data_IF_650716344503
#
_entry.id   IF_650716344503
#
_cell.length_a   1.000
_cell.length_b   1.000
_cell.length_c   1.000
_cell.angle_alpha   90.00
_cell.angle_beta   90.00
_cell.angle_gamma   90.00
#
_symmetry.space_group_name_H-M   'P 1'
#
loop_
_entity.id
_entity.type
_entity.pdbx_description
1 polymer ?
#
# COMPACT_ATOMS: atom_id res chain seq x y z
N UNK A 1 11.01 15.94 35.47
CA UNK A 1 11.82 14.44 35.16
C UNK A 1 11.63 14.98 33.33
N UNK A 2 12.54 14.86 32.46
CA UNK A 2 12.84 14.57 31.13
C UNK A 2 13.01 13.21 30.68
N UNK A 3 12.06 13.12 29.88
CA UNK A 3 11.64 11.93 29.18
C UNK A 3 12.91 11.23 28.14
N UNK A 4 13.56 9.91 28.96
CA UNK A 4 14.47 9.57 27.61
C UNK A 4 14.10 9.29 26.37
N UNK A 5 14.37 10.42 25.20
CA UNK A 5 13.97 9.61 24.30
C UNK A 5 14.78 8.41 23.42
N UNK A 6 14.25 7.40 23.11
CA UNK A 6 15.05 6.07 22.30
C UNK A 6 15.12 6.49 20.86
N UNK A 7 16.37 7.02 20.74
CA UNK A 7 16.53 7.11 19.07
C UNK A 7 16.19 6.21 18.21
N UNK A 8 16.50 6.36 17.02
CA UNK A 8 16.32 5.25 15.45
C UNK A 8 17.58 4.29 16.04
N UNK A 9 17.63 3.41 15.65
CA UNK A 9 18.78 2.18 15.29
C UNK A 9 19.03 3.14 13.95
N UNK A 10 20.70 2.96 13.66
CA UNK A 10 21.06 3.17 12.63
C UNK A 10 20.87 2.20 11.40
N UNK A 11 20.80 0.83 12.20
CA UNK A 11 20.29 -0.35 10.76
C UNK A 11 19.35 -1.11 11.69
N UNK A 12 18.50 -1.74 10.74
CA UNK A 12 17.13 -2.10 10.92
C UNK A 12 17.91 -3.94 10.85
N UNK A 13 19.15 -4.06 11.72
CA UNK A 13 19.10 -5.51 12.24
C UNK A 13 18.47 -5.99 13.30
N UNK A 14 17.32 -6.98 12.93
CA UNK A 14 16.42 -7.33 14.18
C UNK A 14 15.46 -7.08 13.95
N UNK A 15 14.50 -7.92 14.93
CA UNK A 15 13.16 -8.19 14.92
C UNK A 15 12.42 -6.54 15.74
N UNK A 16 11.29 -5.91 15.05
CA UNK A 16 11.10 -4.74 15.25
C UNK A 16 10.84 -4.84 17.13
N UNK A 17 10.27 -5.81 17.83
CA UNK A 17 10.25 -6.02 19.38
C UNK A 17 11.64 -5.94 19.87
N UNK A 18 12.77 -6.16 19.19
CA UNK A 18 13.94 -6.53 19.64
C UNK A 18 14.52 -4.76 19.57
N UNK A 19 14.35 -3.83 18.63
CA UNK A 19 14.41 -2.87 18.55
C UNK A 19 13.78 -1.74 19.25
N UNK A 20 12.37 -2.16 19.68
CA UNK A 20 11.60 -1.22 20.65
C UNK A 20 12.28 -1.85 21.93
N UNK A 21 12.80 -2.46 22.13
CA UNK A 21 13.62 -3.04 23.48
C UNK A 21 12.36 -3.98 24.57
N UNK A 22 11.42 -4.58 23.66
CA UNK A 22 10.50 -5.07 24.37
C UNK A 22 10.51 -6.52 23.79
N UNK A 23 11.36 -7.26 23.69
CA UNK A 23 11.84 -8.41 23.94
C UNK A 23 11.86 -9.30 24.82
N UNK A 24 11.17 -8.58 26.71
CA UNK A 24 10.86 -9.24 27.21
C UNK A 24 8.98 -9.01 27.77
N UNK A 25 8.92 -8.32 26.93
CA UNK A 25 7.18 -7.93 27.23
C UNK A 25 6.22 -8.10 25.77
N UNK A 26 6.34 -9.55 25.73
CA UNK A 26 5.41 -9.92 24.30
C UNK A 26 4.40 -9.21 24.08
N UNK A 27 3.69 -9.26 25.66
CA UNK A 27 2.01 -8.63 25.60
C UNK A 27 1.74 -7.03 24.85
N UNK A 28 2.95 -6.32 25.66
CA UNK A 28 3.18 -4.91 25.31
C UNK A 28 3.47 -4.86 23.72
N UNK A 29 4.00 -5.55 22.96
CA UNK A 29 4.21 -5.55 21.58
C UNK A 29 3.11 -6.38 21.05
N UNK A 30 2.63 -7.06 21.46
CA UNK A 30 1.04 -7.79 20.84
C UNK A 30 0.16 -6.94 20.64
N UNK A 31 -0.03 -5.88 21.97
CA UNK A 31 -0.77 -4.66 21.84
C UNK A 31 -0.68 -3.65 20.92
N UNK A 32 0.75 -3.13 20.95
CA UNK A 32 1.09 -2.18 19.98
C UNK A 32 1.03 -3.00 18.62
N UNK A 33 1.02 -3.98 17.58
CA UNK A 33 0.52 -4.12 16.91
C UNK A 33 -0.71 -4.56 16.39
N UNK A 34 -1.50 -4.93 17.45
CA UNK A 34 -3.08 -4.78 17.31
C UNK A 34 -3.27 -3.58 16.93
N UNK A 35 -3.17 -2.56 17.37
CA UNK A 35 -3.36 -1.18 17.66
C UNK A 35 -2.95 -0.50 16.33
N UNK A 36 -1.29 -0.64 15.97
CA UNK A 36 -1.20 -0.15 14.58
C UNK A 36 -2.05 -0.55 13.41
N UNK A 37 -2.39 -1.92 13.34
CA UNK A 37 -3.84 -2.57 12.52
C UNK A 37 -4.87 -1.73 12.00
N UNK A 38 -5.45 -1.51 13.68
CA UNK A 38 -6.78 -0.91 13.95
C UNK A 38 -6.57 0.09 12.84
N UNK A 39 -5.50 0.99 13.07
CA UNK A 39 -5.18 2.36 12.41
C UNK A 39 -5.00 2.63 11.07
N UNK A 40 -4.65 1.57 10.71
CA UNK A 40 -3.79 0.68 9.21
C UNK A 40 -5.18 0.72 8.39
N UNK A 41 -5.92 -0.28 8.78
CA UNK A 41 -7.19 -0.16 7.98
C UNK A 41 -8.20 0.75 8.32
N UNK A 42 -8.17 1.99 8.81
CA UNK A 42 -9.25 2.89 8.62
C UNK A 42 -8.49 4.32 8.04
N UNK A 43 -7.33 4.50 8.18
CA UNK A 43 -6.21 5.52 7.22
C UNK A 43 -5.66 5.29 5.90
N UNK A 44 -5.20 3.56 6.17
CA UNK A 44 -4.25 3.45 5.09
C UNK A 44 -4.97 2.38 3.62
N UNK A 45 -4.32 2.42 2.56
CA UNK A 45 -5.24 1.55 1.70
C UNK A 45 -4.06 0.45 1.55
N UNK A 46 -4.32 -0.76 2.52
CA UNK A 46 -3.48 -2.06 2.46
C UNK A 46 -3.35 -2.33 1.16
N UNK A 47 -4.23 -2.17 0.07
CA UNK A 47 -3.85 -3.02 -1.09
C UNK A 47 -2.69 -2.33 -1.81
N UNK A 48 -2.23 -1.11 -1.40
CA UNK A 48 -1.28 -0.13 -2.04
C UNK A 48 -0.10 -0.49 -1.69
N UNK A 49 1.38 -0.60 -2.00
CA UNK A 49 2.53 -0.54 -1.02
C UNK A 49 2.89 0.66 -0.61
N UNK A 50 3.87 0.39 0.44
CA UNK A 50 4.35 1.30 1.43
C UNK A 50 4.59 2.40 0.32
N UNK A 51 5.67 1.98 -0.60
CA UNK A 51 6.26 3.42 -1.01
C UNK A 51 5.70 4.03 -2.38
N UNK A 52 4.16 3.29 -2.60
CA UNK A 52 3.29 4.04 -3.53
C UNK A 52 1.70 4.81 -2.62
N UNK A 53 1.93 4.53 -0.90
CA UNK A 53 1.35 5.74 -0.62
C UNK A 53 1.44 6.83 -0.29
N UNK A 54 0.60 7.97 -0.26
CA UNK A 54 0.50 9.12 -0.31
C UNK A 54 1.16 9.69 1.41
N UNK A 55 2.43 10.41 1.20
CA UNK A 55 3.38 11.01 2.47
C UNK A 55 2.32 11.52 3.64
N UNK A 56 1.31 12.69 2.75
CA UNK A 56 0.64 12.99 3.94
C UNK A 56 -0.20 11.96 4.66
N UNK A 57 -0.81 10.93 3.84
CA UNK A 57 -1.58 9.77 5.10
C UNK A 57 -0.50 9.28 5.60
N UNK A 58 0.28 8.92 4.99
CA UNK A 58 1.39 8.31 6.14
C UNK A 58 1.57 9.37 7.51
N UNK A 59 1.52 10.56 7.29
CA UNK A 59 1.72 11.34 8.41
C UNK A 59 1.20 11.34 9.32
N UNK A 60 -0.50 11.63 8.86
CA UNK A 60 -1.58 11.21 9.82
C UNK A 60 -2.03 10.40 10.67
N UNK A 61 -1.27 8.79 9.78
CA UNK A 61 -1.44 7.18 10.56
C UNK A 61 0.06 7.62 11.82
N UNK A 62 1.18 8.34 11.20
CA UNK A 62 2.02 8.40 12.35
C UNK A 62 1.23 9.23 13.29
N UNK A 63 0.58 10.72 12.98
CA UNK A 63 0.29 11.35 14.25
C UNK A 63 -0.75 10.62 15.23
N UNK A 64 -1.81 10.37 14.48
CA UNK A 64 -2.96 9.37 14.82
C UNK A 64 -2.34 8.13 16.06
N UNK A 65 -1.47 7.40 15.23
CA UNK A 65 -0.64 6.15 16.11
C UNK A 65 -0.37 6.97 17.55
N UNK A 66 0.62 8.00 17.18
CA UNK A 66 1.37 8.70 18.57
C UNK A 66 0.12 9.55 19.72
N UNK A 67 -0.90 9.55 18.94
CA UNK A 67 -1.91 9.99 19.82
C UNK A 67 -2.10 9.36 20.49
N UNK A 68 -2.53 7.93 20.48
CA UNK A 68 -3.78 6.87 21.09
C UNK A 68 -2.80 6.30 21.05
N UNK A 69 -1.23 6.18 21.11
CA UNK A 69 -0.80 5.07 21.77
C UNK A 69 0.64 6.01 22.62
N UNK A 70 0.13 6.61 23.36
CA UNK A 70 1.24 7.20 24.06
C UNK A 70 2.36 6.88 24.19
N UNK A 71 3.23 5.48 24.64
CA UNK A 71 4.09 4.80 24.98
C UNK A 71 5.08 5.18 23.01
N UNK A 72 4.60 5.46 22.60
CA UNK A 72 5.07 6.09 21.07
C UNK A 72 5.56 7.34 21.35
N UNK A 73 5.71 8.20 22.44
CA UNK A 73 6.36 8.96 22.57
C UNK A 73 7.38 9.14 23.10
N UNK A 74 7.80 8.08 23.76
CA UNK A 74 9.12 7.62 23.87
C UNK A 74 10.46 7.57 22.81
N UNK A 75 9.77 7.14 21.78
CA UNK A 75 10.35 7.27 20.53
C UNK A 75 10.91 8.12 19.83
N UNK A 76 12.06 8.73 18.68
CA UNK A 76 11.82 9.86 18.03
C UNK A 76 11.45 9.60 16.46
N UNK A 77 11.05 10.63 16.71
CA UNK A 77 9.75 10.29 15.50
C UNK A 77 8.51 9.56 15.13
N UNK A 78 8.65 8.90 16.23
CA UNK A 78 7.33 7.45 16.52
C UNK A 78 8.03 6.38 15.50
N UNK A 79 9.63 6.70 15.16
CA UNK A 79 10.01 5.66 14.07
C UNK A 79 9.62 4.21 14.56
N UNK A 80 8.62 3.29 15.42
CA UNK A 80 8.84 2.37 15.78
C UNK A 80 6.77 1.96 14.74
N UNK A 81 6.67 2.97 14.53
CA UNK A 81 5.14 3.36 13.82
C UNK A 81 5.30 3.12 12.43
N UNK A 82 6.11 3.63 11.80
CA UNK A 82 6.59 3.41 10.72
C UNK A 82 7.72 2.95 10.03
N UNK A 83 8.16 1.52 11.15
CA UNK A 83 8.51 0.57 10.41
C UNK A 83 7.87 -0.06 10.75
N UNK A 84 6.86 -0.37 11.36
CA UNK A 84 5.95 -1.74 11.65
C UNK A 84 5.50 -1.50 10.38
N UNK A 85 4.81 -0.25 10.11
CA UNK A 85 3.68 -0.24 8.49
C UNK A 85 4.18 -0.84 7.50
N UNK A 86 5.69 -0.18 6.92
CA UNK A 86 6.69 -0.75 6.13
C UNK A 86 6.28 -2.21 6.04
N UNK A 87 6.75 -2.78 6.64
CA UNK A 87 6.83 -4.47 7.30
C UNK A 87 5.39 -5.10 6.99
N UNK A 88 4.44 -4.64 7.44
CA UNK A 88 3.30 -5.14 7.49
C UNK A 88 2.36 -4.69 6.12
N UNK A 89 2.57 -3.54 5.63
CA UNK A 89 2.09 -3.57 4.00
C UNK A 89 3.03 -4.27 2.86
N UNK A 90 4.28 -4.65 3.10
CA UNK A 90 5.06 -5.38 2.44
C UNK A 90 4.32 -6.45 2.70
N UNK A 91 4.30 -7.49 3.73
CA UNK A 91 3.43 -8.52 4.01
C UNK A 91 2.14 -8.89 3.31
N UNK A 92 1.22 -8.33 3.60
CA UNK A 92 -0.06 -8.41 3.11
C UNK A 92 -0.22 -8.08 1.69
N UNK A 93 0.96 -7.28 0.58
CA UNK A 93 0.84 -7.14 -0.03
C UNK A 93 1.43 -8.42 -1.23
N UNK A 94 2.51 -9.06 -0.38
CA UNK A 94 3.09 -10.33 -0.91
C UNK A 94 1.49 -11.55 -0.64
N UNK A 95 1.83 -11.15 0.35
CA UNK A 95 -0.09 -12.02 0.61
C UNK A 95 -1.23 -12.09 -0.79
N UNK A 96 -1.46 -11.10 -1.23
CA UNK A 96 -2.29 -10.76 -2.06
C UNK A 96 -2.01 -11.10 -3.41
N UNK A 97 -0.79 -10.82 -3.72
CA UNK A 97 0.30 -11.39 -4.98
C UNK A 97 0.13 -12.97 -4.92
N UNK A 98 -0.17 -13.76 -3.81
CA UNK A 98 0.37 -15.04 -3.80
C UNK A 98 -1.48 -15.73 -4.08
N UNK A 99 -2.31 -15.17 -3.38
CA UNK A 99 -3.33 -15.55 -3.31
C UNK A 99 -3.96 -15.37 -4.86
N UNK A 100 -3.41 -14.05 -5.75
CA UNK A 100 -4.24 -14.00 -6.85
C UNK A 100 -3.42 -15.02 -7.76
N UNK A 101 -2.21 -15.09 -8.01
CA UNK A 101 -1.21 -16.47 -8.27
C UNK A 101 -2.03 -17.63 -8.20
N UNK A 102 -2.48 -17.74 -6.89
CA UNK A 102 -3.18 -19.39 -6.62
C UNK A 102 -4.18 -19.42 -7.31
N UNK A 103 -5.47 -18.45 -7.54
CA UNK A 103 -6.65 -18.39 -8.45
C UNK A 103 -6.35 -18.60 -9.48
N UNK A 104 -5.25 -17.97 -10.36
CA UNK A 104 -4.85 -17.92 -11.82
C UNK A 104 -4.33 -19.31 -12.01
N UNK A 105 -3.84 -19.87 -11.03
CA UNK A 105 -3.36 -21.77 -11.60
C UNK A 105 -4.44 -22.24 -10.66
N UNK A 106 -5.47 -22.55 -10.35
CA UNK A 106 -6.79 -23.02 -10.26
C UNK A 106 -8.18 -22.69 -11.40
N UNK A 107 -7.54 -21.63 -11.93
CA UNK A 107 -8.23 -21.44 -13.19
C UNK A 107 -7.92 -21.96 -14.77
N UNK A 108 -6.54 -22.46 -14.92
CA UNK A 108 -6.12 -22.78 -15.56
C UNK A 108 -6.01 -24.51 -15.42
N UNK A 109 -5.77 -24.71 -14.18
CA UNK A 109 -5.81 -26.54 -14.32
C UNK A 109 -7.55 -27.15 -14.46
N UNK A 110 -8.53 -26.18 -14.51
CA UNK A 110 -9.74 -26.69 -14.65
C UNK A 110 -10.31 -26.29 -16.00
N UNK A 111 -9.45 -25.66 -17.32
CA UNK A 111 -8.98 -25.66 -18.13
C UNK A 111 -8.94 -26.34 -19.21
N UNK A 112 -7.73 -27.41 -18.55
CA UNK A 112 -7.39 -28.52 -18.81
C UNK A 112 -8.17 -29.56 -18.26
N UNK A 113 -9.25 -29.99 -18.11
CA UNK A 113 -9.96 -30.71 -18.21
C UNK A 113 -10.16 -31.30 -19.55
N UNK A 114 -9.55 -32.32 -20.33
CA UNK A 114 -9.41 -32.45 -21.47
C UNK A 114 -10.86 -33.22 -21.92
N UNK A 115 -10.99 -33.13 -23.24
CA UNK A 115 -12.57 -33.14 -23.92
C UNK A 115 -12.87 -34.18 -24.47
N UNK A 116 -12.66 -34.80 -23.34
CA UNK A 116 -13.39 -36.70 -23.67
C UNK A 116 -14.57 -36.85 -23.35
N UNK A 117 -15.04 -35.89 -23.31
CA UNK A 117 -16.94 -36.00 -23.00
C UNK A 117 -17.32 -35.98 -24.90
N UNK A 118 -16.88 -35.99 -25.64
CA UNK A 118 -17.07 -36.40 -27.26
C UNK A 118 -16.49 -37.40 -27.89
N UNK A 119 -16.36 -38.26 -27.48
CA UNK A 119 -16.25 -39.93 -28.53
C UNK A 119 -16.72 -41.13 -27.38
N UNK A 120 -18.16 -41.01 -27.22
CA UNK A 120 -18.67 -42.25 -26.35
C UNK A 120 -20.00 -42.08 -27.78
N UNK A 121 -20.02 -41.50 -28.55
CA UNK A 121 -21.40 -42.20 -29.64
C UNK A 121 -21.09 -43.41 -30.20
N UNK A 122 -21.76 -44.48 -29.75
CA UNK A 122 -21.85 -45.83 -30.58
C UNK A 122 -21.39 -46.79 -29.78
N UNK A 123 -22.32 -47.23 -28.73
CA UNK A 123 -22.73 -48.45 -28.19
C UNK A 123 -24.13 -48.81 -28.13
N UNK A 124 -24.80 -49.59 -29.07
CA UNK A 124 -25.97 -49.83 -28.56
C UNK A 124 -26.74 -50.79 -27.66
N UNK A 125 -27.99 -50.24 -27.33
CA UNK A 125 -29.05 -51.31 -26.91
C UNK A 125 -28.62 -52.13 -26.12
N UNK A 126 -29.60 -52.57 -25.27
CA UNK A 126 -30.46 -53.47 -24.80
C UNK A 126 -31.09 -53.48 -23.11
N UNK A 127 -32.88 -53.88 -23.69
CA UNK A 127 -32.81 -53.07 -22.15
C UNK A 127 -32.91 -53.53 -21.07
N UNK A 128 -33.42 -53.66 -20.17
CA UNK A 128 -33.95 -54.44 -19.07
C UNK A 128 -34.83 -53.68 -17.78
N UNK A 129 -36.12 -53.93 -17.92
CA UNK A 129 -37.42 -53.82 -17.66
C UNK A 129 -37.63 -54.01 -16.02
N UNK A 130 -38.40 -53.61 -15.16
CA UNK A 130 -38.76 -54.78 -14.38
C UNK A 130 -38.19 -54.48 -12.65
N UNK A 131 -39.71 -53.89 -11.85
CA UNK A 131 -39.81 -54.09 -10.09
C UNK A 131 -39.79 -52.60 -9.97
N UNK A 132 -40.63 -51.74 -9.97
CA UNK A 132 -42.20 -51.97 -8.84
C UNK A 132 -41.74 -52.15 -7.35
N UNK A 133 -42.69 -51.80 -6.63
CA UNK A 133 -43.19 -51.94 -5.24
C UNK A 133 -42.38 -51.02 -4.16
N UNK A 134 -43.20 -49.91 -3.59
CA UNK A 134 -44.11 -49.81 -2.15
C UNK A 134 -43.77 -48.78 -1.02
N UNK A 135 -44.82 -47.80 -1.12
CA UNK A 135 -45.17 -47.60 0.27
C UNK A 135 -44.10 -47.66 1.33
N UNK A 136 -43.97 -46.54 2.10
CA UNK A 136 -44.47 -46.11 3.28
C UNK A 136 -44.37 -45.10 3.95
N UNK A 137 -45.42 -44.10 5.09
CA UNK A 137 -44.87 -43.12 5.06
C UNK A 137 -44.49 -43.35 6.70
N UNK A 138 -43.07 -42.59 7.25
CA UNK A 138 -43.60 -42.44 8.35
C UNK A 138 -42.37 -40.64 8.42
N UNK A 139 -43.11 -39.71 8.91
CA UNK A 139 -42.29 -38.46 9.72
C UNK A 139 -41.91 -38.60 10.87
N UNK A 140 -40.27 -38.49 10.68
CA UNK A 140 -40.17 -38.00 12.43
C UNK A 140 -39.80 -36.70 12.63
N UNK A 141 -40.71 -36.72 13.60
CA UNK A 141 -40.42 -34.77 14.71
C UNK A 141 -38.69 -34.89 14.65
N UNK A 142 -38.01 -33.64 14.33
CA UNK A 142 -36.73 -33.18 14.79
C UNK A 142 -37.08 -32.43 16.15
N UNK A 143 -36.03 -32.84 17.25
CA UNK A 143 -35.36 -32.61 18.67
C UNK A 143 -34.80 -31.06 18.06
N UNK A 144 -34.77 -30.08 19.18
CA UNK A 144 -34.37 -28.50 18.76
C UNK A 144 -32.21 -28.92 19.07
N UNK A 145 -31.45 -29.16 18.35
CA UNK A 145 -30.41 -29.33 18.65
C UNK A 145 -29.63 -27.66 19.00
N UNK A 146 -28.62 -27.29 20.02
CA UNK A 146 -28.28 -26.90 19.86
C UNK A 146 -27.33 -26.78 19.65
N UNK A 147 -26.48 -25.48 19.06
CA UNK A 147 -25.47 -24.81 17.83
C UNK A 147 -24.41 -24.37 19.25
N UNK A 148 -23.49 -25.28 20.35
CA UNK A 148 -22.40 -25.70 20.33
C UNK A 148 -21.62 -25.38 19.60
N UNK A 149 -20.51 -24.11 19.08
CA UNK A 149 -19.82 -24.33 17.99
C UNK A 149 -18.26 -24.50 18.80
N UNK A 150 -17.83 -25.97 18.85
CA UNK A 150 -16.96 -26.60 19.36
C UNK A 150 -16.26 -26.57 18.48
N UNK A 151 -14.81 -25.89 18.79
CA UNK A 151 -13.69 -25.41 18.04
C UNK A 151 -12.58 -26.97 17.91
N UNK A 152 -12.98 -27.87 17.37
CA UNK A 152 -11.63 -29.32 17.23
C UNK A 152 -10.47 -28.59 16.12
N UNK A 153 -9.46 -28.49 17.27
CA UNK A 153 -8.03 -28.72 16.72
C UNK A 153 -7.66 -29.93 16.57
N UNK A 154 -7.23 -30.28 15.27
CA UNK A 154 -6.08 -31.00 14.94
C UNK A 154 -4.93 -31.08 15.55
N UNK A 155 -5.01 -31.58 16.76
CA UNK A 155 -3.70 -32.25 17.22
C UNK A 155 -2.87 -32.68 16.56
N UNK A 156 -1.31 -31.86 15.99
CA UNK A 156 -0.63 -32.62 15.16
C UNK A 156 0.66 -32.76 16.06
N UNK A 157 0.97 -33.67 16.83
CA UNK A 157 1.73 -34.51 17.16
C UNK A 157 2.82 -35.62 16.58
N UNK A 158 4.04 -34.80 16.20
CA UNK A 158 5.24 -35.73 15.29
C UNK A 158 6.53 -34.94 15.95
N UNK A 159 6.55 -35.92 16.84
CA UNK A 159 8.12 -36.13 17.06
C UNK A 159 9.14 -35.09 16.08
N UNK A 160 10.26 -35.35 17.10
CA UNK A 160 12.02 -35.25 17.14
C UNK A 160 12.68 -36.16 16.06
N UNK A 161 13.83 -35.50 15.53
CA UNK A 161 14.73 -36.56 15.64
C UNK A 161 15.90 -35.57 16.01
N UNK A 162 16.57 -35.84 17.45
CA UNK A 162 17.42 -35.57 18.15
C UNK A 162 18.71 -36.33 17.41
N UNK A 163 19.70 -35.14 16.59
CA UNK A 163 20.86 -35.39 15.86
C UNK A 163 21.99 -34.80 16.76
N UNK A 164 22.90 -35.71 17.54
CA UNK A 164 24.19 -34.80 18.14
C UNK A 164 25.17 -35.03 16.98
N UNK A 165 26.32 -33.98 17.48
CA UNK A 165 27.55 -34.28 17.15
C UNK A 165 28.24 -33.74 15.61
N UNK A 166 28.81 -32.44 15.84
CA UNK A 166 30.61 -32.39 15.53
C UNK A 166 30.52 -32.11 14.00
N UNK A 167 31.74 -31.09 13.77
CA UNK A 167 32.71 -30.93 12.89
C UNK A 167 32.60 -30.33 11.73
N UNK A 168 33.35 -29.15 12.49
CA UNK A 168 34.65 -28.48 11.20
C UNK A 168 34.17 -27.29 10.12
N UNK A 169 34.76 -25.84 10.39
CA UNK A 169 35.55 -25.47 9.41
C UNK A 169 34.71 -24.50 8.25
N UNK A 170 34.24 -23.61 8.84
CA UNK A 170 34.50 -22.11 7.61
C UNK A 170 35.88 -22.06 7.10
N UNK A 171 36.42 -21.99 5.78
CA UNK A 171 36.69 -20.86 5.47
C UNK A 171 36.70 -20.18 4.06
N UNK A 172 35.80 -18.72 4.13
CA UNK A 172 35.07 -18.60 2.48
C UNK A 172 35.96 -17.32 3.05
N UNK A 173 37.24 -17.00 2.92
CA UNK A 173 37.95 -15.78 2.50
C UNK A 173 37.92 -15.32 1.36
N UNK A 174 37.53 -14.14 1.14
CA UNK A 174 37.42 -13.33 -0.07
C UNK A 174 38.07 -12.05 0.25
N UNK A 175 39.03 -11.69 0.10
CA UNK A 175 40.06 -10.74 0.07
C UNK A 175 39.77 -10.02 -1.24
N UNK A 176 40.16 -8.36 -1.22
CA UNK A 176 39.57 -7.41 -2.94
C UNK A 176 39.34 -5.91 -2.09
N UNK A 177 40.02 -5.48 -1.50
CA UNK A 177 40.93 -4.51 -2.43
C UNK A 177 39.84 -2.77 -2.41
N UNK A 178 40.78 -1.81 -1.37
CA UNK A 178 41.77 -0.81 -1.67
C UNK A 178 41.26 -0.20 -2.92
N UNK A 179 40.92 1.05 -2.36
CA UNK A 179 40.53 2.42 -3.92
C UNK A 179 40.38 3.58 -2.67
N UNK A 180 40.99 3.98 -1.79
CA UNK A 180 41.68 5.48 -2.19
C UNK A 180 41.16 6.54 -2.51
N UNK A 181 40.81 7.70 -1.19
CA UNK A 181 40.79 9.23 -1.62
C UNK A 181 39.97 9.66 -2.54
N UNK A 182 39.43 10.70 -1.90
CA UNK A 182 39.11 11.86 -2.73
C UNK A 182 38.71 13.04 -1.31
N UNK A 183 39.28 13.43 -0.76
CA UNK A 183 38.70 14.94 0.21
C UNK A 183 38.35 16.00 -0.92
N UNK A 184 37.41 16.48 -0.85
CA UNK A 184 36.73 17.67 -1.47
C UNK A 184 36.59 18.88 -0.10
N UNK A 185 37.31 19.14 0.25
CA UNK A 185 37.48 20.82 0.97
C UNK A 185 37.36 21.81 -0.03
N UNK A 186 35.33 22.45 0.25
CA UNK A 186 36.04 24.13 -0.82
C UNK A 186 34.68 24.65 0.24
N UNK A 187 35.04 25.69 1.19
CA UNK A 187 35.31 27.31 0.62
C UNK A 187 33.36 27.95 0.51
N UNK A 188 33.01 28.43 2.11
CA UNK A 188 32.48 29.35 2.44
C UNK A 188 32.73 30.86 1.43
N UNK A 189 31.43 30.95 0.23
CA UNK A 189 31.63 32.78 0.45
C UNK A 189 30.40 33.29 0.46
N UNK A 190 30.48 33.90 1.32
CA UNK A 190 29.47 35.20 1.63
C UNK A 190 29.58 36.32 0.93
N UNK A 191 28.50 36.59 0.46
CA UNK A 191 27.89 37.75 -0.43
C UNK A 191 27.16 38.66 -0.28
N UNK A 192 26.89 39.53 0.56
CA UNK A 192 26.46 41.00 0.87
C UNK A 192 26.16 41.31 -0.58
N UNK A 193 25.34 41.73 -0.95
CA UNK A 193 24.71 43.23 -2.03
C UNK A 193 23.40 43.93 -1.03
N UNK A 194 23.42 44.65 -0.02
CA UNK A 194 22.96 45.87 -0.15
C UNK A 194 22.68 46.83 -1.58
N UNK A 195 21.67 46.44 -2.14
CA UNK A 195 20.83 47.89 -3.28
C UNK A 195 19.95 48.48 -2.89
N UNK A 196 20.15 49.40 -2.70
CA UNK A 196 18.90 50.50 -2.41
C UNK A 196 17.74 50.55 -2.58
N UNK A 197 16.47 50.90 -1.93
CA UNK A 197 15.60 51.41 -2.18
C UNK A 197 15.38 52.73 -3.12
N UNK A 198 14.15 52.67 -3.53
CA UNK A 198 13.41 53.94 -4.23
C UNK A 198 11.71 54.09 -4.00
N UNK A 199 11.54 54.88 -3.70
CA UNK A 199 10.28 55.59 -2.83
C UNK A 199 9.52 55.01 -3.73
N UNK A 200 7.86 54.96 -3.06
CA UNK A 200 6.76 54.30 -3.50
C UNK A 200 6.31 55.46 -4.83
N UNK A 201 5.46 55.03 -5.38
CA UNK A 201 4.79 55.61 -6.39
C UNK A 201 3.64 54.88 -6.71
N UNK A 202 2.32 55.61 -6.50
CA UNK A 202 1.19 55.57 -6.07
C UNK A 202 0.62 54.60 -7.07
N UNK A 203 0.22 53.43 -6.88
CA UNK A 203 0.31 52.11 -7.88
C UNK A 203 -1.30 51.50 -6.59
N UNK A 204 -2.43 51.78 -7.97
CA UNK A 204 -3.69 52.03 -7.35
C UNK A 204 -4.47 50.29 -7.11
N UNK A 205 -4.49 50.12 -5.74
CA UNK A 205 -4.41 48.99 -4.97
C UNK A 205 -5.90 48.20 -5.74
N UNK A 206 -5.53 47.53 -6.82
CA UNK A 206 -6.58 46.74 -7.04
C UNK A 206 -6.67 45.60 -6.31
N UNK A 207 -7.53 45.28 -5.43
CA UNK A 207 -7.38 44.03 -4.49
C UNK A 207 -8.02 42.67 -5.24
N UNK A 208 -6.71 41.63 -5.32
CA UNK A 208 -6.82 40.52 -6.41
C UNK A 208 -7.44 39.73 -5.83
N UNK A 209 -9.04 39.47 -6.19
CA UNK A 209 -9.61 38.81 -5.66
C UNK A 209 -8.76 37.24 -5.51
N UNK A 210 -8.84 36.52 -4.66
CA UNK A 210 -8.02 35.72 -3.68
C UNK A 210 -8.24 34.25 -4.35
N UNK A 211 -9.72 34.24 -5.52
CA UNK A 211 -9.55 32.89 -6.78
C UNK A 211 -8.58 32.65 -7.72
N UNK A 212 -8.19 34.29 -8.61
CA UNK A 212 -7.87 34.32 -9.78
C UNK A 212 -6.47 34.09 -9.89
N UNK A 213 -5.42 34.17 -8.72
CA UNK A 213 -4.10 34.11 -8.87
C UNK A 213 -3.54 32.83 -8.94
N UNK A 214 -4.76 31.58 -7.92
CA UNK A 214 -3.62 30.24 -8.39
C UNK A 214 -4.30 29.54 -9.49
N UNK A 215 -5.44 29.77 -10.41
CA UNK A 215 -5.98 29.96 -11.41
C UNK A 215 -4.92 30.17 -12.65
N UNK A 216 -4.27 31.32 -12.79
CA UNK A 216 -3.60 31.66 -13.98
C UNK A 216 -2.30 31.13 -13.60
N UNK A 217 -1.69 30.51 -12.41
CA UNK A 217 -0.63 29.37 -12.38
C UNK A 217 -0.95 28.23 -12.41
N UNK A 218 -1.87 27.46 -12.36
CA UNK A 218 -2.17 26.38 -13.16
C UNK A 218 -1.91 26.08 -14.78
N UNK A 219 -2.92 27.37 -15.37
CA UNK A 219 -2.55 27.28 -16.63
C UNK A 219 -1.36 27.49 -17.41
N UNK A 220 -0.49 28.30 -16.73
CA UNK A 220 0.97 28.69 -17.16
C UNK A 220 1.92 27.52 -17.00
N UNK A 221 1.22 26.99 -15.64
CA UNK A 221 2.18 25.44 -15.38
C UNK A 221 1.93 24.29 -16.22
N UNK A 222 0.76 24.15 -16.22
CA UNK A 222 0.00 23.57 -17.61
C UNK A 222 0.88 23.58 -18.61
N UNK A 223 0.85 24.47 -18.98
CA UNK A 223 0.90 25.69 -20.46
C UNK A 223 2.88 25.06 -20.29
N UNK A 224 3.45 25.05 -19.34
CA UNK A 224 4.83 24.75 -19.30
C UNK A 224 5.38 24.07 -19.53
N UNK A 225 5.07 23.09 -18.46
CA UNK A 225 5.34 21.39 -18.33
C UNK A 225 4.60 20.62 -19.46
N UNK A 226 3.39 20.60 -19.90
CA UNK A 226 2.77 19.62 -20.16
C UNK A 226 1.96 20.18 -21.64
N UNK A 227 2.72 21.24 -22.66
CA UNK A 227 2.49 21.60 -24.06
C UNK A 227 1.59 20.58 -24.70
N UNK A 228 2.52 19.49 -24.70
CA UNK A 228 2.20 18.06 -25.36
C UNK A 228 1.13 17.11 -24.86
N UNK A 229 0.46 17.77 -23.67
CA UNK A 229 -0.98 17.00 -23.32
C UNK A 229 -1.97 18.08 -23.35
N UNK A 230 -1.63 19.76 -23.56
CA UNK A 230 -3.04 20.49 -24.07
C UNK A 230 -3.94 19.92 -24.84
N UNK A 231 -3.45 19.51 -26.08
CA UNK A 231 -3.91 18.84 -27.06
C UNK A 231 -4.85 17.70 -26.24
N UNK A 232 -4.41 16.73 -26.08
CA UNK A 232 -5.31 15.64 -25.01
C UNK A 232 -6.03 16.14 -24.42
N UNK A 233 -5.87 16.41 -23.19
CA UNK A 233 -7.09 17.38 -22.58
C UNK A 233 -8.46 18.21 -23.26
N UNK A 234 -7.72 18.62 -24.20
CA UNK A 234 -8.54 19.99 -25.35
C UNK A 234 -9.49 18.54 -25.65
N UNK A 235 -8.67 17.86 -26.38
CA UNK A 235 -9.77 16.57 -27.58
C UNK A 235 -10.30 16.09 -26.14
N UNK A 236 -10.43 15.25 -24.77
CA UNK A 236 -10.96 15.06 -23.61
C UNK A 236 -12.14 16.06 -23.70
N UNK A 237 -12.37 17.53 -23.89
CA UNK A 237 -13.37 18.02 -23.39
C UNK A 237 -12.55 19.01 -22.26
N UNK A 238 -11.45 19.06 -21.82
CA UNK A 238 -10.74 19.21 -20.43
C UNK A 238 -10.32 20.73 -20.78
N UNK A 239 -11.26 21.59 -21.08
CA UNK A 239 -10.68 23.45 -21.40
C UNK A 239 -10.94 24.40 -20.83
N UNK A 240 -11.78 23.83 -19.54
CA UNK A 240 -11.54 24.82 -18.36
C UNK A 240 -11.46 24.48 -17.36
N UNK A 241 -10.87 25.45 -16.52
CA UNK A 241 -10.62 25.02 -15.14
C UNK A 241 -12.02 24.57 -14.00
N UNK A 242 -13.07 24.89 -14.72
CA UNK A 242 -14.22 24.13 -13.90
C UNK A 242 -14.44 22.64 -13.86
N UNK A 243 -14.19 22.39 -15.48
CA UNK A 243 -14.11 21.06 -15.69
C UNK A 243 -12.95 19.87 -14.88
N UNK A 244 -11.46 20.88 -14.51
CA UNK A 244 -10.52 19.82 -13.69
C UNK A 244 -10.81 20.23 -12.44
N UNK A 245 -12.17 21.35 -11.74
CA UNK A 245 -12.57 21.25 -10.38
C UNK A 245 -13.91 19.74 -10.16
N UNK A 246 -14.53 19.76 -11.15
CA UNK A 246 -15.28 18.78 -10.91
C UNK A 246 -14.89 17.06 -11.30
N UNK A 247 -13.33 17.48 -11.94
CA UNK A 247 -12.94 16.17 -11.99
C UNK A 247 -12.08 15.74 -10.74
N UNK A 248 -11.82 17.09 -10.05
CA UNK A 248 -11.07 16.84 -8.51
C UNK A 248 -11.88 16.11 -7.50
N UNK A 249 -13.13 16.24 -7.52
CA UNK A 249 -14.56 15.92 -6.86
C UNK A 249 -14.62 14.17 -6.77
N UNK A 250 -14.39 13.67 -8.32
CA UNK A 250 -14.22 12.25 -8.33
C UNK A 250 -13.18 11.28 -7.50
N UNK A 251 -13.70 9.92 -7.65
CA UNK A 251 -13.05 8.92 -7.11
C UNK A 251 -11.51 8.89 -7.89
N UNK A 252 -9.91 9.08 -7.07
CA UNK A 252 -9.33 8.73 -8.09
C UNK A 252 -8.76 7.58 -8.96
N UNK A 253 -9.35 6.52 -8.74
CA UNK A 253 -9.61 5.76 -9.72
C UNK A 253 -10.20 6.08 -11.25
N UNK A 254 -11.41 6.84 -10.78
CA UNK A 254 -12.05 6.96 -11.83
C UNK A 254 -11.52 8.26 -12.86
N UNK A 255 -10.91 9.35 -11.66
CA UNK A 255 -9.93 10.67 -12.52
C UNK A 255 -8.89 9.63 -13.40
N UNK A 256 -7.73 8.65 -13.01
CA UNK A 256 -7.27 7.58 -13.41
C UNK A 256 -7.65 6.71 -14.82
N UNK A 257 -8.63 6.41 -14.86
CA UNK A 257 -9.55 5.88 -15.50
C UNK A 257 -9.86 6.39 -17.03
N UNK A 258 -10.40 8.14 -16.59
CA UNK A 258 -11.13 8.94 -17.77
C UNK A 258 -9.97 9.36 -18.54
N UNK A 259 -8.39 9.99 -17.61
CA UNK A 259 -7.22 9.95 -17.98
C UNK A 259 -6.60 9.44 -18.95
N UNK A 260 -6.61 8.05 -18.81
CA UNK A 260 -5.92 7.22 -19.83
C UNK A 260 -7.12 6.37 -20.86
N UNK A 261 -8.30 6.40 -20.97
CA UNK A 261 -9.51 5.70 -21.61
C UNK A 261 -10.19 6.68 -22.66
N UNK A 262 -10.69 7.89 -21.98
CA UNK A 262 -10.69 9.20 -22.57
C UNK A 262 -10.19 10.46 -22.74
N UNK A 263 -8.65 10.87 -22.17
CA UNK A 263 -7.90 11.68 -22.65
C UNK A 263 -6.69 10.82 -23.48
N UNK A 264 -6.61 9.67 -23.19
CA UNK A 264 -5.61 8.97 -24.05
C UNK A 264 -3.65 9.01 -23.56
N UNK A 265 -3.91 9.46 -22.21
CA UNK A 265 -2.75 9.85 -22.25
C UNK A 265 -2.04 8.38 -21.20
N UNK A 266 -0.66 8.24 -21.26
CA UNK A 266 0.22 7.27 -20.38
C UNK A 266 -0.21 7.63 -19.53
N UNK A 267 0.18 6.03 -18.46
CA UNK A 267 -0.03 5.78 -17.47
C UNK A 267 1.10 6.61 -16.50
N UNK A 268 2.02 6.95 -17.23
CA UNK A 268 2.81 8.10 -16.55
C UNK A 268 2.33 9.65 -16.63
N UNK A 269 2.19 10.34 -17.47
CA UNK A 269 1.16 11.22 -17.96
C UNK A 269 -0.23 11.49 -17.13
N UNK A 270 -0.96 10.34 -17.07
CA UNK A 270 -2.10 10.01 -15.71
C UNK A 270 -1.53 11.09 -14.92
N UNK A 271 -0.95 10.21 -14.12
CA UNK A 271 -0.11 10.29 -12.61
C UNK A 271 0.18 11.83 -12.77
N UNK A 272 0.69 12.56 -13.75
CA UNK A 272 1.69 13.36 -13.45
C UNK A 272 0.54 14.69 -13.46
N UNK A 273 -0.39 14.66 -14.52
CA UNK A 273 -1.93 15.64 -14.34
C UNK A 273 -3.09 15.13 -13.30
N UNK A 274 -2.62 14.01 -12.31
CA UNK A 274 -3.49 13.81 -11.59
C UNK A 274 -2.60 14.30 -10.21
N UNK A 275 -1.43 14.52 -9.92
CA UNK A 275 -0.26 15.07 -9.08
C UNK A 275 -0.99 16.45 -8.75
N UNK A 276 -0.83 17.34 -10.20
CA UNK A 276 -0.45 18.70 -10.10
C UNK A 276 -2.40 18.85 -10.01
N UNK A 277 -3.17 18.35 -9.83
CA UNK A 277 -4.59 18.27 -9.61
C UNK A 277 -4.89 18.47 -7.90
N UNK A 278 -4.11 17.50 -7.52
CA UNK A 278 -4.05 17.29 -5.84
C UNK A 278 -3.51 18.77 -5.30
N UNK A 279 -2.59 19.38 -6.32
CA UNK A 279 -1.58 20.17 -5.63
C UNK A 279 -2.64 21.69 -5.95
N UNK A 280 -3.92 21.57 -6.64
CA UNK A 280 -4.84 22.70 -6.41
C UNK A 280 -5.87 22.78 -5.85
N UNK A 281 -6.04 21.73 -4.98
CA UNK A 281 -7.03 21.47 -4.28
C UNK A 281 -6.79 21.86 -2.72
N UNK A 282 -5.42 22.14 -2.88
CA UNK A 282 -4.83 22.81 -1.33
C UNK A 282 -4.24 24.28 -1.27
#
# INVERSE_FOLDING_TARGET
MSQKIIRRPPTSRGSLQKLMKLSNNGPQFKQFTKHMRRIAGKLLDVSVRYAEQDPLILEDFRVAAATSYPYMKNYEDAWPVLFYIRTYLAAVWKRHRYLKNELERHGRRQSMTPNYAETLEDSDEEQSEVRSHLDKEELPTLPPLSNSLSTSQPLRSKLLPQANADGDKSPWSSKGALGSHATSESSSTSSSATTSAPAPSSVRCLTPSSGETRVSTFSALISQKLMHLKEKLSGAGLTTEAKFRTMLEWPVSERLAFLRDDAHLSAFESREVNTILVYMSG
#
